data_IF_508761771464
#
_entry.id   IF_508761771464
#
_cell.length_a   1.000
_cell.length_b   1.000
_cell.length_c   1.000
_cell.angle_alpha   90.00
_cell.angle_beta   90.00
_cell.angle_gamma   90.00
#
_symmetry.space_group_name_H-M   'P 1'
#
loop_
_entity.id
_entity.type
_entity.pdbx_description
1 polymer ?
#
# COMPACT_ATOMS: atom_id res chain seq x y z
N UNK A 1 1.19 23.47 -3.90
CA UNK A 1 0.33 23.25 -2.95
C UNK A 1 0.51 21.42 -3.19
N UNK A 2 1.66 20.73 -3.18
CA UNK A 2 1.98 19.28 -3.50
C UNK A 2 0.88 18.47 -2.94
N UNK A 3 -0.11 18.16 -3.93
CA UNK A 3 -1.07 16.79 -3.42
C UNK A 3 -0.63 15.95 -3.01
N UNK A 4 -0.26 15.76 -1.58
CA UNK A 4 0.33 14.61 -0.54
C UNK A 4 -0.77 13.44 -1.00
N UNK A 5 -0.64 12.62 -2.53
CA UNK A 5 -1.26 11.32 -2.32
C UNK A 5 -1.51 10.67 -1.41
N UNK A 6 -2.64 10.38 -1.24
CA UNK A 6 -3.30 9.78 0.09
C UNK A 6 -3.84 8.09 -0.43
N UNK A 7 -2.67 7.88 -1.53
CA UNK A 7 -3.14 6.62 -2.36
C UNK A 7 -2.06 6.15 -2.61
N UNK A 8 -2.24 4.57 -2.67
CA UNK A 8 -1.03 3.73 -3.52
C UNK A 8 -1.29 3.53 -5.19
N UNK A 9 -1.12 3.98 -5.93
CA UNK A 9 -1.44 3.81 -7.50
C UNK A 9 -0.45 2.91 -7.81
N UNK A 10 -1.06 1.55 -8.41
CA UNK A 10 -0.54 0.40 -8.71
C UNK A 10 -0.86 0.84 -10.59
N UNK A 11 0.26 0.77 -11.02
CA UNK A 11 1.15 1.54 -12.32
C UNK A 11 1.19 0.15 -13.15
N UNK A 12 0.36 -0.20 -14.08
CA UNK A 12 0.76 -1.29 -15.25
C UNK A 12 1.07 -0.47 -16.59
N UNK A 13 2.22 -0.76 -17.24
CA UNK A 13 2.62 -0.26 -18.44
C UNK A 13 2.57 1.88 -17.99
N UNK A 14 2.23 2.42 -17.20
CA UNK A 14 2.37 3.76 -17.11
C UNK A 14 1.21 4.27 -16.84
N UNK A 15 -0.18 2.89 -16.83
CA UNK A 15 -1.46 3.25 -16.44
C UNK A 15 -1.75 3.20 -15.11
N UNK A 16 -2.72 3.75 -14.41
CA UNK A 16 -3.11 3.50 -13.06
C UNK A 16 -4.14 2.40 -13.23
N UNK A 17 -3.84 1.31 -12.64
CA UNK A 17 -4.96 0.23 -12.76
C UNK A 17 -5.85 -0.26 -11.32
N UNK A 18 -5.07 0.18 -10.14
CA UNK A 18 -5.45 0.31 -9.16
C UNK A 18 -5.40 1.29 -8.32
N UNK A 19 -5.67 2.31 -7.40
CA UNK A 19 -5.51 2.77 -6.14
C UNK A 19 -5.85 2.35 -5.23
N UNK A 20 -5.02 2.36 -3.96
CA UNK A 20 -5.35 2.22 -2.32
C UNK A 20 -5.24 3.09 -1.52
N UNK A 21 -6.50 3.83 -1.11
CA UNK A 21 -6.44 4.64 -0.11
C UNK A 21 -5.80 4.20 0.88
N UNK A 22 -5.35 4.87 1.70
CA UNK A 22 -4.28 4.72 2.70
C UNK A 22 -4.31 5.69 3.91
N UNK A 23 -4.70 6.88 3.93
CA UNK A 23 -5.40 7.57 5.08
C UNK A 23 -5.90 6.93 6.03
N UNK A 24 -5.78 7.20 7.57
CA UNK A 24 -6.39 6.43 9.02
C UNK A 24 -6.35 5.02 8.76
N UNK A 25 -5.68 4.20 7.71
CA UNK A 25 -5.48 2.80 7.71
C UNK A 25 -4.38 2.63 8.13
N UNK A 26 -4.05 1.29 8.48
CA UNK A 26 -3.08 0.36 9.18
C UNK A 26 -2.04 -0.09 7.71
N UNK A 27 -0.65 0.08 7.83
CA UNK A 27 0.15 -0.65 6.82
C UNK A 27 -0.03 -1.83 6.33
N UNK A 28 -0.41 -2.80 7.69
CA UNK A 28 -0.81 -3.96 7.52
C UNK A 28 -1.88 -4.66 6.49
N UNK A 29 -3.03 -3.67 6.69
CA UNK A 29 -3.88 -3.50 5.87
C UNK A 29 -4.16 -3.68 4.43
N UNK A 30 -3.37 -2.23 4.64
CA UNK A 30 -2.92 -1.92 2.68
C UNK A 30 -1.90 -2.58 2.21
N UNK A 31 -1.05 -3.66 2.77
CA UNK A 31 -0.20 -4.73 2.74
C UNK A 31 -1.05 -5.79 2.25
N UNK A 32 -1.85 -6.09 2.97
CA UNK A 32 -2.50 -7.49 2.55
C UNK A 32 -3.28 -7.32 1.55
N UNK A 33 -4.11 -5.81 1.18
CA UNK A 33 -5.08 -5.79 -0.08
C UNK A 33 -4.29 -5.70 -1.13
N UNK A 34 -3.08 -4.81 -1.37
CA UNK A 34 -2.30 -4.47 -2.67
C UNK A 34 -1.94 -6.12 -2.63
N UNK A 35 -0.75 -6.87 -1.53
CA UNK A 35 -0.53 -8.03 -2.07
C UNK A 35 -1.88 -9.03 -2.70
N UNK A 36 -3.29 -9.08 -2.28
CA UNK A 36 -3.91 -10.09 -2.96
C UNK A 36 -4.15 -9.30 -4.14
N UNK A 37 -4.28 -8.33 -4.48
CA UNK A 37 -4.20 -7.56 -5.60
C UNK A 37 -3.45 -7.84 -6.49
N UNK A 38 -1.94 -7.88 -6.30
CA UNK A 38 -0.61 -8.73 -7.16
C UNK A 38 -0.95 -9.93 -7.13
N UNK A 39 -0.94 -10.88 -6.35
CA UNK A 39 -1.52 -12.39 -6.35
C UNK A 39 -2.57 -12.82 -7.60
N UNK A 40 -4.20 -12.13 -7.53
CA UNK A 40 -4.81 -12.18 -8.38
C UNK A 40 -4.37 -11.69 -9.50
N UNK A 41 -3.41 -10.66 -9.87
CA UNK A 41 -2.47 -10.43 -11.47
C UNK A 41 -1.35 -11.44 -11.99
N UNK A 42 -1.70 -12.53 -10.88
CA UNK A 42 -0.43 -12.96 -11.83
C UNK A 42 1.07 -12.59 -11.10
N UNK A 43 0.86 -11.28 -10.40
CA UNK A 43 2.25 -11.37 -9.57
C UNK A 43 2.70 -11.91 -8.56
N UNK A 44 3.82 -12.23 -8.72
CA UNK A 44 4.48 -13.00 -7.05
C UNK A 44 5.20 -11.69 -6.30
N UNK A 45 5.12 -11.30 -5.29
CA UNK A 45 5.98 -10.43 -4.87
C UNK A 45 5.83 -11.00 -2.75
N UNK A 46 7.00 -11.13 -2.28
CA UNK A 46 7.11 -11.27 -1.08
C UNK A 46 6.29 -10.36 -0.02
N UNK A 47 5.84 -10.98 0.48
CA UNK A 47 4.62 -10.11 1.53
C UNK A 47 5.67 -9.03 2.41
N UNK A 48 6.36 -9.44 3.16
CA UNK A 48 7.50 -8.52 3.64
C UNK A 48 8.03 -7.38 2.85
N UNK A 49 8.74 -7.57 2.05
CA UNK A 49 9.77 -6.84 1.04
C UNK A 49 8.55 -6.10 0.53
N UNK A 50 7.00 -6.44 0.28
CA UNK A 50 6.05 -5.35 0.03
C UNK A 50 5.44 -4.04 0.70
N UNK A 51 5.62 -5.04 2.61
CA UNK A 51 5.39 -4.23 3.82
C UNK A 51 6.13 -3.25 3.90
N UNK A 52 7.49 -3.90 4.04
CA UNK A 52 8.58 -2.88 4.24
C UNK A 52 8.62 -1.79 3.12
N UNK A 53 8.61 -1.92 1.78
CA UNK A 53 8.14 -0.72 0.65
C UNK A 53 6.67 -0.03 1.02
N UNK A 54 6.06 -0.49 1.22
CA UNK A 54 4.96 0.34 1.77
C UNK A 54 5.02 1.44 2.94
N UNK A 55 5.61 0.91 3.51
CA UNK A 55 6.48 1.42 5.51
C UNK A 55 7.14 2.10 4.91
N UNK A 56 7.55 2.18 4.00
CA UNK A 56 9.13 3.17 3.29
C UNK A 56 8.51 4.49 2.96
N UNK A 57 7.65 4.15 1.71
CA UNK A 57 6.64 5.16 1.17
C UNK A 57 5.88 6.11 2.42
N UNK A 58 5.38 5.19 2.89
CA UNK A 58 4.48 6.50 3.95
C UNK A 58 5.13 6.16 5.48
N UNK A 59 5.82 6.62 5.86
CA UNK A 59 6.36 7.87 7.28
C UNK A 59 5.27 7.79 7.99
N UNK A 60 3.80 8.01 7.96
CA UNK A 60 2.82 8.55 8.30
C UNK A 60 1.83 7.65 9.00
N UNK A 61 1.63 6.45 8.04
CA UNK A 61 1.09 5.39 8.23
C UNK A 61 1.07 4.80 9.14
N UNK A 62 -0.19 4.46 10.78
CA UNK A 62 -0.06 4.16 11.75
C UNK A 62 0.70 2.45 12.27
N UNK A 63 2.04 2.35 12.79
CA UNK A 63 2.40 0.90 12.46
C UNK A 63 1.71 -0.07 13.60
N UNK A 64 0.85 0.36 14.82
CA UNK A 64 0.24 -0.58 14.98
C UNK A 64 -1.56 0.36 15.01
N UNK A 65 -2.22 -0.41 15.62
CA UNK A 65 -3.49 -0.20 16.25
C UNK A 65 -3.63 0.46 17.11
N UNK A 66 -5.17 1.01 17.87
CA UNK A 66 -5.23 2.12 18.87
C UNK A 66 -3.83 1.39 20.04
N UNK A 67 -3.36 2.88 20.63
CA UNK A 67 -2.73 2.60 22.22
C UNK A 67 -3.45 1.73 22.89
N UNK A 68 -3.77 0.71 23.58
CA UNK A 68 -4.64 0.98 24.70
C UNK A 68 -4.13 1.07 26.12
#
# INVERSE_FOLDING_TARGET
MEKKSHALELKKAGKVTEEFAYKDRIVSEVTDEVWSSLKRKGVTVSKDALKDTIQSLFPGVRRHGPLK
#
